data_IF_448187237107
#
_entry.id   IF_448187237107
#
_cell.length_a   1.000
_cell.length_b   1.000
_cell.length_c   1.000
_cell.angle_alpha   90.00
_cell.angle_beta   90.00
_cell.angle_gamma   90.00
#
_symmetry.space_group_name_H-M   'P 1'
#
loop_
_entity.id
_entity.type
_entity.pdbx_description
1 polymer ?
#
# COMPACT_ATOMS: atom_id res chain seq x y z
N UNK A 1 -34.46 4.06 -3.93
CA UNK A 1 -33.85 4.90 -5.17
C UNK A 1 -32.21 4.43 -5.18
N UNK A 2 -31.97 4.23 -6.56
CA UNK A 2 -30.15 3.04 -7.21
C UNK A 2 -29.33 4.80 -6.27
N UNK A 3 -28.61 4.56 -5.21
CA UNK A 3 -27.54 5.28 -4.91
C UNK A 3 -26.64 5.46 -6.00
N UNK A 4 -26.73 6.79 -7.05
CA UNK A 4 -25.84 7.28 -7.94
C UNK A 4 -24.53 7.14 -7.73
N UNK A 5 -23.87 6.27 -7.85
CA UNK A 5 -22.55 6.01 -8.30
C UNK A 5 -22.07 7.29 -9.04
N UNK A 6 -21.90 8.69 -8.02
CA UNK A 6 -21.17 9.57 -8.41
C UNK A 6 -19.89 9.75 -8.53
N UNK A 7 -19.21 8.57 -8.43
CA UNK A 7 -17.37 8.29 -8.85
C UNK A 7 -17.17 9.27 -9.95
N UNK A 8 -16.29 10.34 -10.34
CA UNK A 8 -15.80 10.87 -11.55
C UNK A 8 -15.34 9.42 -12.19
N UNK A 9 -15.88 9.50 -13.57
CA UNK A 9 -14.87 8.20 -14.12
C UNK A 9 -14.04 8.85 -15.21
N UNK A 10 -12.74 8.47 -14.27
CA UNK A 10 -11.74 8.95 -15.15
C UNK A 10 -10.77 7.62 -14.37
N UNK A 11 -11.06 6.84 -15.20
CA UNK A 11 -9.79 5.59 -15.66
C UNK A 11 -9.31 6.29 -16.60
N UNK A 12 -8.18 7.10 -16.18
CA UNK A 12 -7.26 7.92 -17.13
C UNK A 12 -6.56 6.96 -16.28
N UNK A 13 -5.95 5.63 -17.08
CA UNK A 13 -4.82 4.81 -16.89
C UNK A 13 -3.67 5.56 -16.22
N UNK A 14 -3.17 5.44 -14.73
CA UNK A 14 -2.71 5.77 -13.39
C UNK A 14 -1.07 5.33 -14.17
N UNK A 15 0.02 6.32 -14.67
CA UNK A 15 1.41 6.07 -15.09
C UNK A 15 1.90 5.67 -13.40
N UNK A 16 1.53 4.19 -12.62
CA UNK A 16 2.18 3.83 -11.88
C UNK A 16 3.66 3.25 -11.71
N UNK A 17 3.83 3.12 -13.09
CA UNK A 17 5.57 2.40 -13.26
C UNK A 17 6.44 3.45 -13.53
N UNK A 18 5.89 4.71 -14.10
CA UNK A 18 6.55 5.95 -14.39
C UNK A 18 6.54 7.12 -13.73
N UNK A 19 5.37 7.20 -12.86
CA UNK A 19 4.97 8.55 -12.25
C UNK A 19 5.37 7.90 -10.51
N UNK A 20 5.79 9.35 -9.99
CA UNK A 20 5.79 9.31 -8.53
C UNK A 20 4.29 8.80 -7.73
N UNK A 21 3.84 7.93 -7.24
CA UNK A 21 2.78 8.02 -6.57
C UNK A 21 2.58 9.17 -5.43
N UNK A 22 1.31 9.81 -5.80
CA UNK A 22 0.58 10.42 -4.58
C UNK A 22 0.01 9.58 -3.37
N UNK A 23 0.08 9.45 -2.28
CA UNK A 23 -0.58 8.51 -1.40
C UNK A 23 -1.81 9.62 -0.78
N UNK A 24 -3.11 8.64 -0.34
CA UNK A 24 -4.32 9.21 0.50
C UNK A 24 -3.15 10.05 1.59
N UNK A 25 -3.61 11.43 2.01
CA UNK A 25 -2.83 12.47 2.82
C UNK A 25 -3.23 11.84 4.58
N UNK A 26 -4.43 11.27 4.49
CA UNK A 26 -4.76 10.46 5.94
C UNK A 26 -4.09 9.01 6.08
N UNK A 27 -3.04 8.66 5.64
CA UNK A 27 -3.03 7.32 5.18
C UNK A 27 -1.75 7.14 6.59
N UNK A 28 -1.05 6.34 7.17
CA UNK A 28 -0.51 5.92 8.21
C UNK A 28 0.20 4.61 7.75
N UNK A 29 1.48 4.23 7.78
CA UNK A 29 2.28 2.84 7.97
C UNK A 29 2.75 2.73 8.99
N UNK A 30 2.38 1.19 9.23
CA UNK A 30 2.28 1.38 11.11
C UNK A 30 3.21 -0.22 10.94
N UNK A 31 3.93 -0.22 11.83
CA UNK A 31 4.81 -1.24 12.40
C UNK A 31 4.68 -1.70 13.69
N UNK A 32 4.22 -2.91 14.20
CA UNK A 32 4.21 -3.38 15.66
C UNK A 32 4.52 -5.06 15.94
N UNK A 33 5.00 -5.17 16.56
CA UNK A 33 5.44 -6.13 17.29
C UNK A 33 4.86 -7.39 17.81
N UNK A 34 3.32 -6.81 17.68
CA UNK A 34 2.56 -7.63 18.31
C UNK A 34 1.28 -7.32 17.07
N UNK A 35 0.33 -8.24 17.34
CA UNK A 35 -0.80 -8.38 16.42
C UNK A 35 -1.93 -7.53 17.12
N UNK A 36 -1.95 -6.07 16.89
CA UNK A 36 -2.82 -5.28 17.74
C UNK A 36 -4.01 -4.99 17.80
N UNK A 37 -4.41 -5.68 16.20
CA UNK A 37 -5.64 -5.32 15.47
C UNK A 37 -6.37 -6.45 16.18
N UNK A 38 -5.60 -7.74 17.12
CA UNK A 38 -6.21 -8.72 17.34
C UNK A 38 -6.63 -8.73 18.72
N UNK A 39 -6.44 -7.45 19.31
CA UNK A 39 -6.60 -7.29 20.95
C UNK A 39 -8.00 -7.25 21.30
N UNK A 40 -8.52 -7.70 22.18
CA UNK A 40 -10.03 -7.63 22.66
C UNK A 40 -10.08 -7.78 24.35
N UNK A 41 -11.05 -6.94 25.09
CA UNK A 41 -10.93 -7.96 26.59
C UNK A 41 -10.54 -9.48 26.66
N UNK A 42 -11.27 -10.21 25.91
CA UNK A 42 -10.86 -11.43 25.81
C UNK A 42 -9.87 -12.25 25.48
N UNK A 43 -8.89 -11.18 24.66
CA UNK A 43 -7.83 -11.86 24.08
C UNK A 43 -6.57 -10.68 24.15
N UNK A 44 -5.77 -11.10 24.44
CA UNK A 44 -4.71 -10.31 24.38
C UNK A 44 -3.28 -10.78 24.21
N UNK A 45 -2.32 -11.04 23.30
CA UNK A 45 -1.55 -11.14 22.32
C UNK A 45 -0.57 -11.88 23.79
N UNK A 46 0.04 -12.73 24.03
CA UNK A 46 1.21 -13.16 24.61
C UNK A 46 2.49 -13.35 24.00
N UNK A 47 2.57 -13.10 22.42
CA UNK A 47 3.44 -13.49 21.95
C UNK A 47 3.71 -12.76 21.02
N UNK A 48 5.23 -11.94 20.56
CA UNK A 48 4.98 -11.37 19.44
C UNK A 48 4.37 -11.95 18.79
N UNK A 49 3.98 -11.24 17.29
CA UNK A 49 4.04 -11.36 16.02
C UNK A 49 4.04 -9.76 15.37
N UNK A 50 5.17 -9.79 14.36
CA UNK A 50 5.45 -8.19 13.71
C UNK A 50 4.25 -8.16 13.25
N UNK A 51 2.88 -7.55 12.73
CA UNK A 51 2.47 -6.81 12.00
C UNK A 51 2.41 -5.66 11.73
N UNK A 52 2.16 -5.59 10.23
CA UNK A 52 2.04 -4.66 9.38
C UNK A 52 0.82 -3.83 8.87
N UNK A 53 0.51 -2.60 9.55
CA UNK A 53 -0.88 -2.55 8.96
C UNK A 53 -0.73 -0.74 8.28
N UNK A 54 -1.76 -0.81 6.96
CA UNK A 54 -1.67 0.45 6.39
C UNK A 54 -3.48 0.88 6.92
N UNK A 55 -3.35 2.22 7.61
CA UNK A 55 -4.54 2.49 8.06
C UNK A 55 -4.56 3.88 7.27
N UNK A 56 -5.85 4.37 6.67
CA UNK A 56 -6.24 5.34 5.82
C UNK A 56 -7.63 5.29 6.24
N UNK A 57 -7.97 6.92 5.70
CA UNK A 57 -9.63 7.02 5.56
C UNK A 57 -9.88 6.86 3.57
N UNK A 58 -10.90 6.45 3.66
CA UNK A 58 -11.52 6.34 2.12
C UNK A 58 -12.25 7.47 1.30
N UNK A 59 -12.81 7.22 0.41
CA UNK A 59 -13.77 8.31 -0.11
C UNK A 59 -14.86 8.07 0.23
N UNK A 60 -15.42 7.27 1.05
CA UNK A 60 -16.72 7.70 1.97
C UNK A 60 -16.64 7.76 3.36
N UNK A 61 -15.34 8.55 4.00
CA UNK A 61 -15.07 8.80 5.08
C UNK A 61 -14.58 7.67 5.76
N UNK A 62 -14.89 6.42 5.23
CA UNK A 62 -14.65 5.11 6.00
C UNK A 62 -12.74 4.99 6.16
N UNK A 63 -13.03 5.14 7.92
CA UNK A 63 -11.55 4.43 8.09
C UNK A 63 -11.27 3.04 8.01
N UNK A 64 -10.35 2.63 7.07
CA UNK A 64 -9.81 1.40 6.52
C UNK A 64 -8.82 0.63 7.50
N UNK A 65 -8.44 -0.60 7.78
CA UNK A 65 -7.20 -1.27 8.34
C UNK A 65 -6.83 -2.35 7.97
N UNK A 66 -6.02 -2.25 6.92
CA UNK A 66 -4.81 -3.15 6.14
C UNK A 66 -4.05 -3.98 6.42
N UNK A 67 -3.87 -5.55 7.11
CA UNK A 67 -2.95 -5.66 7.38
C UNK A 67 -2.14 -6.52 5.93
N UNK A 68 -0.99 -5.51 5.82
CA UNK A 68 0.23 -5.89 4.66
C UNK A 68 1.12 -6.62 5.15
N UNK A 69 2.29 -7.16 4.26
CA UNK A 69 2.94 -8.00 4.35
C UNK A 69 4.67 -7.44 4.21
N UNK A 70 5.81 -8.15 4.65
CA UNK A 70 6.66 -6.55 5.11
C UNK A 70 7.68 -6.47 3.63
N UNK A 71 6.61 -7.03 2.55
CA UNK A 71 7.27 -6.95 1.31
C UNK A 71 6.93 -5.44 0.84
N UNK A 72 5.21 -5.17 0.82
CA UNK A 72 4.35 -4.29 0.26
C UNK A 72 5.03 -3.17 1.65
N UNK A 73 4.79 -2.81 2.96
CA UNK A 73 5.37 -2.52 3.91
C UNK A 73 6.46 -1.48 3.08
N UNK A 74 7.79 -2.68 2.52
CA UNK A 74 9.11 -1.80 2.58
C UNK A 74 8.98 -1.25 0.99
N UNK A 75 8.37 -1.39 0.56
CA UNK A 75 8.22 -1.18 -1.22
C UNK A 75 7.08 0.61 -0.76
N UNK A 76 6.26 0.73 -0.21
CA UNK A 76 5.89 1.80 0.60
C UNK A 76 6.57 2.70 0.89
N UNK A 77 7.26 2.22 2.34
CA UNK A 77 8.72 3.02 2.86
C UNK A 77 9.15 3.51 1.92
N UNK A 78 9.79 2.90 0.88
CA UNK A 78 11.02 3.24 -0.03
C UNK A 78 10.57 4.26 -1.07
N UNK A 79 9.13 4.38 -1.29
CA UNK A 79 8.53 4.64 -1.90
C UNK A 79 8.20 6.97 -1.41
N UNK A 80 7.44 6.49 -0.42
CA UNK A 80 7.50 7.79 0.65
C UNK A 80 8.94 8.78 0.68
N UNK A 81 9.60 7.31 1.36
CA UNK A 81 11.26 8.36 1.73
C UNK A 81 12.22 8.71 0.51
N UNK A 82 11.90 8.13 -0.59
CA UNK A 82 12.84 8.83 -1.59
C UNK A 82 12.35 9.46 -2.66
N UNK A 83 10.49 8.93 -2.88
CA UNK A 83 10.06 10.15 -3.80
C UNK A 83 10.25 9.64 -5.39
N UNK A 84 10.22 8.24 -4.93
CA UNK A 84 10.69 7.52 -6.93
C UNK A 84 9.69 7.34 -7.29
N UNK A 85 9.23 7.15 -8.60
CA UNK A 85 8.62 6.10 -9.63
C UNK A 85 8.48 4.58 -8.77
N UNK A 86 7.29 4.18 -9.21
CA UNK A 86 6.95 3.15 -8.69
C UNK A 86 7.74 1.62 -8.76
N UNK A 87 7.90 1.60 -10.60
CA UNK A 87 8.85 0.82 -11.72
C UNK A 87 10.37 0.76 -10.50
N UNK A 88 10.93 1.95 -10.61
CA UNK A 88 12.01 1.82 -10.09
C UNK A 88 12.20 1.57 -8.27
N UNK A 89 11.19 1.76 -7.32
CA UNK A 89 11.21 1.40 -6.16
C UNK A 89 11.17 0.06 -6.13
N UNK A 90 10.38 -0.79 -7.06
CA UNK A 90 10.32 -2.40 -7.42
C UNK A 90 11.81 -3.02 -7.76
N UNK A 91 12.67 -2.12 -8.82
CA UNK A 91 13.79 -2.23 -8.85
C UNK A 91 14.67 -2.21 -7.59
N UNK A 92 15.19 -1.47 -7.33
CA UNK A 92 15.57 -1.54 -5.87
C UNK A 92 15.05 -2.57 -5.03
N UNK A 93 13.69 -3.00 -4.41
CA UNK A 93 13.38 -3.85 -3.93
C UNK A 93 13.94 -5.00 -4.19
N UNK A 94 13.95 -5.77 -5.46
CA UNK A 94 14.24 -6.66 -5.96
C UNK A 94 15.83 -6.65 -5.90
N UNK A 95 16.52 -5.82 -6.28
CA UNK A 95 18.08 -5.60 -5.40
C UNK A 95 18.50 -6.18 -4.18
N UNK A 96 17.50 -5.21 -3.08
CA UNK A 96 17.41 -5.76 -1.42
C UNK A 96 16.82 -7.10 -0.80
N UNK A 97 15.94 -7.65 -2.17
CA UNK A 97 15.46 -9.34 -1.51
C UNK A 97 17.06 -9.88 -2.14
N UNK A 98 17.60 -9.85 -3.03
CA UNK A 98 18.34 -10.34 -3.47
C UNK A 98 17.89 -12.00 -3.82
N UNK A 99 16.60 -11.21 -4.60
CA UNK A 99 15.43 -12.74 -5.36
C UNK A 99 16.21 -13.20 -6.93
N UNK A 100 16.42 -14.59 -6.87
CA UNK A 100 16.89 -15.25 -8.30
C UNK A 100 16.17 -14.60 -9.66
N UNK A 101 15.19 -14.27 -9.55
CA UNK A 101 14.24 -14.04 -10.63
C UNK A 101 13.49 -12.31 -10.27
N UNK A 102 14.37 -11.20 -10.24
CA UNK A 102 13.64 -10.22 -10.08
C UNK A 102 12.62 -9.67 -10.89
N UNK A 103 12.74 -10.30 -11.96
CA UNK A 103 10.99 -9.67 -12.75
C UNK A 103 10.12 -10.42 -12.34
N UNK A 104 10.09 -11.46 -11.51
CA UNK A 104 8.89 -11.75 -10.41
C UNK A 104 8.57 -10.72 -9.37
N UNK A 105 9.42 -10.25 -9.15
CA UNK A 105 9.13 -9.27 -7.82
C UNK A 105 8.44 -8.17 -8.19
N UNK A 106 9.08 -7.61 -9.78
CA UNK A 106 8.16 -6.13 -10.25
C UNK A 106 7.08 -6.68 -10.77
N UNK A 107 6.51 -7.71 -11.37
CA UNK A 107 5.45 -8.07 -11.82
C UNK A 107 4.22 -8.19 -10.52
N UNK A 108 4.58 -8.63 -9.40
CA UNK A 108 3.83 -9.10 -8.58
C UNK A 108 3.50 -7.86 -7.61
N UNK A 109 4.81 -6.86 -8.04
CA UNK A 109 5.27 -5.44 -6.89
C UNK A 109 3.90 -4.77 -7.98
N UNK A 110 4.05 -4.65 -9.46
CA UNK A 110 3.06 -3.57 -10.01
C UNK A 110 1.72 -4.06 -9.82
N UNK A 111 1.37 -5.53 -9.06
CA UNK A 111 -0.03 -5.73 -9.30
C UNK A 111 -0.63 -5.20 -7.57
N UNK A 112 0.48 -5.31 -7.43
CA UNK A 112 0.40 -4.44 -5.49
C UNK A 112 -0.23 -3.12 -6.00
N UNK A 113 0.73 -2.23 -6.77
CA UNK A 113 0.44 -0.90 -6.92
C UNK A 113 -1.23 -0.30 -7.32
N UNK A 114 -1.46 -1.03 -8.33
CA UNK A 114 -2.35 -1.16 -9.15
C UNK A 114 -3.72 -1.30 -8.21
N UNK A 115 -3.41 -2.63 -7.14
CA UNK A 115 -4.69 -2.96 -5.94
C UNK A 115 -4.84 -1.93 -5.27
N UNK A 116 -3.37 -0.87 -4.28
CA UNK A 116 -3.51 -0.12 -3.93
C UNK A 116 -3.78 1.33 -4.61
N UNK A 117 -4.22 1.49 -5.70
CA UNK A 117 -4.63 2.49 -6.36
C UNK A 117 -6.11 2.51 -6.59
N UNK A 118 -6.90 1.01 -6.76
CA UNK A 118 -8.00 0.65 -6.47
C UNK A 118 -8.87 0.69 -5.65
N UNK A 119 -8.18 0.79 -4.24
CA UNK A 119 -8.55 1.05 -2.86
C UNK A 119 -8.37 2.26 -1.88
N UNK A 120 -8.29 3.09 -2.91
CA UNK A 120 -7.92 4.49 -2.93
C UNK A 120 -7.08 5.29 -1.62
N UNK A 121 -6.11 3.84 -1.77
CA UNK A 121 -4.76 4.18 -1.16
C UNK A 121 -3.53 5.54 -1.80
N UNK A 122 -3.63 5.09 -2.93
CA UNK A 122 -2.89 5.89 -3.98
C UNK A 122 -3.78 6.37 -4.69
N UNK A 123 -3.96 8.12 -4.60
CA UNK A 123 -4.90 8.55 -5.39
C UNK A 123 -4.15 9.37 -6.55
N UNK A 124 -3.35 9.39 -6.96
CA UNK A 124 -2.50 10.22 -7.84
C UNK A 124 -1.16 9.66 -8.51
N UNK A 125 -0.78 10.17 -10.10
CA UNK A 125 1.01 10.07 -9.49
C UNK A 125 0.88 11.51 -10.29
N UNK A 126 2.52 11.72 -9.63
CA UNK A 126 2.92 13.25 -10.35
C UNK A 126 4.26 12.96 -11.25
N UNK A 127 4.53 13.68 -12.30
CA UNK A 127 5.52 13.57 -13.78
C UNK A 127 6.29 14.41 -13.68
#
# INVERSE_FOLDING_TARGET
MPVNDDRPQLKETLDLKSGIAVFNPTMQLLDYDYAVHKISPRKKPKQTQNTQLLVYRNAQHEVKFVEINAVTYNLITLMQAQGVAGGHALQLLAQQLGHPQPEVIIQFGMMILEDLWAQDIIIGVTT
#
